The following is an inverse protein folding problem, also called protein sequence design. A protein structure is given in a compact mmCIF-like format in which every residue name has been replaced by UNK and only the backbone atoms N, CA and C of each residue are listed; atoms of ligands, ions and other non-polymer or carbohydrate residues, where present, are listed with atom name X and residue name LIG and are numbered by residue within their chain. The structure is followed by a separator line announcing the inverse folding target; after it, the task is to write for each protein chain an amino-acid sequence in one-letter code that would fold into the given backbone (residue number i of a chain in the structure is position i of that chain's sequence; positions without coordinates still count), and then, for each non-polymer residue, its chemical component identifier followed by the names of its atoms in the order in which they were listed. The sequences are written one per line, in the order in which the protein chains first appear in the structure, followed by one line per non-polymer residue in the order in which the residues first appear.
data_IF_748647483672
#
_entry.id   IF_748647483672
#
_cell.length_a   1.000
_cell.length_b   1.000
_cell.length_c   1.000
_cell.angle_alpha   90.00
_cell.angle_beta   90.00
_cell.angle_gamma   90.00
#
_symmetry.space_group_name_H-M   'P 1'
#
loop_
_entity.id
_entity.type
_entity.pdbx_description
1 polymer ?
#
# COMPACT_ATOMS: atom_id res chain seq x y z
N UNK A 1 5.75 9.96 -10.75
CA UNK A 1 6.66 9.18 -9.30
C UNK A 1 7.11 8.03 -9.52
N UNK A 2 8.06 7.63 -8.75
CA UNK A 2 9.31 6.59 -9.23
C UNK A 2 8.39 5.40 -8.19
N UNK A 3 7.46 4.57 -9.04
CA UNK A 3 7.39 3.30 -9.25
C UNK A 3 7.38 2.52 -7.72
N UNK A 4 6.15 2.91 -6.77
CA UNK A 4 5.85 2.10 -5.50
C UNK A 4 5.85 0.51 -5.84
N UNK A 5 6.18 -0.08 -5.00
CA UNK A 5 6.52 -1.51 -5.00
C UNK A 5 4.90 -2.47 -5.32
N UNK A 6 5.15 -3.31 -5.80
CA UNK A 6 3.82 -4.07 -5.85
C UNK A 6 3.49 -4.90 -4.23
N UNK A 7 2.73 -4.48 -3.75
CA UNK A 7 2.58 -5.45 -2.57
C UNK A 7 3.01 -6.96 -2.59
N UNK A 8 3.75 -7.49 -1.43
CA UNK A 8 3.64 -9.05 -1.39
C UNK A 8 2.59 -9.85 -0.92
N UNK A 9 2.33 -10.50 -1.24
CA UNK A 9 1.10 -11.70 -0.57
C UNK A 9 0.55 -11.40 0.71
N UNK A 10 1.51 -11.18 1.65
CA UNK A 10 1.21 -10.60 3.00
C UNK A 10 0.55 -9.50 3.68
N UNK A 11 1.81 -7.95 2.45
CA UNK A 11 0.85 -7.13 2.50
C UNK A 11 -0.30 -6.66 1.53
N UNK A 12 -0.59 -7.59 0.68
CA UNK A 12 -2.06 -7.40 -0.29
C UNK A 12 -2.93 -8.38 0.96
N UNK A 13 -2.93 -9.54 2.00
CA UNK A 13 -3.87 -9.52 2.85
C UNK A 13 -4.13 -8.35 3.66
N UNK A 14 -3.10 -7.70 4.24
CA UNK A 14 -3.26 -6.59 4.91
C UNK A 14 -3.96 -4.95 4.58
N UNK A 15 -3.53 -5.05 3.29
CA UNK A 15 -4.46 -4.16 2.39
C UNK A 15 -5.67 -4.44 2.72
N UNK A 16 -6.08 -5.71 2.25
CA UNK A 16 -7.40 -5.87 1.89
C UNK A 16 -7.92 -6.05 3.64
N UNK A 17 -7.52 -5.79 4.49
CA UNK A 17 -7.94 -6.21 5.66
C UNK A 17 -8.20 -4.67 5.67
N UNK A 18 -7.80 -3.35 5.25
CA UNK A 18 -8.46 -1.98 5.41
C UNK A 18 -9.42 -1.97 4.46
N UNK A 19 -10.01 -2.73 3.57
CA UNK A 19 -11.16 -2.53 2.73
C UNK A 19 -10.26 -1.91 1.26
N UNK A 20 -9.12 -2.03 1.54
CA UNK A 20 -8.14 -1.39 -0.14
C UNK A 20 -8.14 -3.08 -0.99
N UNK A 21 -8.12 -2.16 -2.01
CA UNK A 21 -7.70 -3.40 -3.04
C UNK A 21 -6.57 -3.62 -3.54
N UNK A 22 -5.66 -4.63 -3.15
CA UNK A 22 -4.13 -4.29 -3.40
C UNK A 22 -3.35 -3.99 -4.66
N UNK A 23 -4.48 -4.44 -5.83
CA UNK A 23 -3.82 -4.61 -7.22
C UNK A 23 -4.14 -3.05 -7.65
N UNK A 24 -4.51 -2.27 -7.09
CA UNK A 24 -4.67 -0.65 -7.34
C UNK A 24 -4.16 0.19 -6.29
N UNK A 25 -3.50 -0.34 -5.40
CA UNK A 25 -2.57 0.45 -4.62
C UNK A 25 -0.91 -0.23 -4.60
N UNK A 26 -0.18 0.76 -4.73
CA UNK A 26 1.44 0.08 -4.88
C UNK A 26 1.99 1.24 -3.41
N UNK A 27 3.14 -0.05 -2.51
CA UNK A 27 3.90 0.89 -1.72
C UNK A 27 5.12 1.43 -1.62
N UNK A 28 5.16 2.81 -1.62
CA UNK A 28 6.20 3.63 -1.63
C UNK A 28 7.06 3.90 -0.59
N UNK A 29 6.81 4.04 0.46
CA UNK A 29 7.20 3.79 1.47
C UNK A 29 7.04 2.84 2.68
N UNK A 30 7.77 2.62 3.70
CA UNK A 30 7.52 1.60 4.56
C UNK A 30 8.16 1.96 5.61
N UNK A 31 7.95 1.98 7.24
CA UNK A 31 8.52 2.40 8.45
C UNK A 31 8.24 0.74 9.09
N UNK A 32 8.81 1.33 10.10
CA UNK A 32 8.32 0.02 11.20
C UNK A 32 7.47 0.16 11.86
N UNK A 33 6.17 1.09 11.88
CA UNK A 33 5.26 1.09 12.25
C UNK A 33 4.15 1.20 10.95
N UNK A 34 4.14 2.03 10.17
CA UNK A 34 3.40 2.17 8.99
C UNK A 34 3.72 2.32 7.55
N UNK A 35 2.92 2.06 6.64
CA UNK A 35 2.97 1.77 5.14
C UNK A 35 2.16 2.75 4.73
N UNK A 36 3.13 3.05 3.81
CA UNK A 36 2.45 4.47 2.96
C UNK A 36 2.15 3.57 1.51
N UNK A 37 0.85 4.23 1.00
CA UNK A 37 0.54 3.61 0.01
C UNK A 37 0.07 4.46 -1.30
N UNK A 38 0.59 4.14 -2.29
CA UNK A 38 -0.20 5.34 -3.76
C UNK A 38 -1.11 4.64 -4.29
N UNK A 39 -2.11 5.32 -4.85
CA UNK A 39 -3.11 4.41 -5.30
C UNK A 39 -2.61 4.68 -6.95
N UNK A 40 -2.50 3.34 -7.70
CA UNK A 40 -1.83 3.54 -9.30
C UNK A 40 -2.50 4.62 -10.08
N UNK A 41 -3.93 5.17 -10.06
CA UNK A 41 -4.33 5.64 -11.40
C UNK A 41 -4.74 7.12 -10.83
N UNK A 42 -5.22 7.52 -9.27
CA UNK A 42 -5.46 8.75 -9.01
C UNK A 42 -4.68 9.32 -8.61
N UNK A 43 -3.50 8.73 -8.20
CA UNK A 43 -2.10 9.59 -7.24
C UNK A 43 -2.49 9.54 -5.62
N UNK A 44 -3.85 9.00 -5.13
CA UNK A 44 -4.06 8.96 -3.83
C UNK A 44 -3.28 8.40 -2.95
N UNK A 45 -2.80 8.93 -1.87
CA UNK A 45 -1.99 8.21 -0.77
C UNK A 45 -2.62 7.79 0.44
N UNK A 46 -2.37 6.56 0.99
CA UNK A 46 -3.11 6.04 1.88
C UNK A 46 -2.19 5.48 2.94
N UNK A 47 -2.79 5.86 4.39
CA UNK A 47 -1.22 5.38 5.32
C UNK A 47 -1.94 4.74 6.32
N UNK A 48 -1.65 2.93 6.41
CA UNK A 48 -1.87 1.99 6.99
C UNK A 48 -1.11 1.57 8.52
N UNK A 49 -1.35 1.06 9.01
CA UNK A 49 -0.26 1.05 10.43
C UNK A 49 0.09 -0.72 9.55
N UNK A 50 1.46 -0.37 9.42
CA UNK A 50 2.32 -1.79 9.41
C UNK A 50 2.18 -3.20 10.04
N UNK A 51 2.17 -4.25 9.33
CA UNK A 51 1.71 -5.80 9.66
C UNK A 51 3.30 -5.91 9.94
#
# INVERSE_FOLDING_TARGET
MENGKKPTKKEKIHIKSYNLNPDDWLIFKKLSGEMHLVHRYTNTTEVIPSA
#
